data_IF_291460158075
#
_entry.id   IF_291460158075
#
_cell.length_a   1.000
_cell.length_b   1.000
_cell.length_c   1.000
_cell.angle_alpha   90.00
_cell.angle_beta   90.00
_cell.angle_gamma   90.00
#
_symmetry.space_group_name_H-M   'P 1'
#
loop_
_entity.id
_entity.type
_entity.pdbx_description
1 polymer ?
#
# COMPACT_ATOMS: atom_id res chain seq x y z
N UNK A 1 20.47 -38.43 -20.31
CA UNK A 1 21.05 -38.60 -18.99
C UNK A 1 20.45 -37.48 -18.32
N UNK A 2 19.81 -37.71 -16.99
CA UNK A 2 18.46 -37.41 -16.46
C UNK A 2 19.72 -36.20 -15.52
N UNK A 3 19.01 -35.21 -15.55
CA UNK A 3 19.27 -34.17 -14.95
C UNK A 3 19.37 -34.00 -13.35
N UNK A 4 20.39 -34.59 -12.43
CA UNK A 4 20.75 -34.66 -11.04
C UNK A 4 20.46 -33.46 -10.57
N UNK A 5 18.99 -33.48 -9.34
CA UNK A 5 18.01 -32.59 -8.59
C UNK A 5 19.67 -32.53 -7.21
N UNK A 6 20.38 -31.30 -7.71
CA UNK A 6 21.05 -30.88 -6.51
C UNK A 6 20.17 -29.87 -6.05
N UNK A 7 20.08 -29.73 -4.62
CA UNK A 7 19.34 -28.40 -4.01
C UNK A 7 20.51 -27.23 -3.67
N UNK A 8 20.45 -26.45 -5.09
CA UNK A 8 21.53 -24.96 -5.01
C UNK A 8 20.66 -24.14 -4.37
N UNK A 9 20.10 -23.64 -3.12
CA UNK A 9 19.76 -22.20 -2.93
C UNK A 9 19.90 -21.53 -3.82
N UNK A 10 19.16 -20.90 -4.48
CA UNK A 10 19.16 -19.70 -5.30
C UNK A 10 17.84 -18.89 -4.46
N UNK A 11 17.82 -18.30 -4.13
CA UNK A 11 16.87 -16.80 -3.44
C UNK A 11 17.38 -16.03 -2.35
N UNK A 12 17.38 -14.26 -2.70
CA UNK A 12 18.10 -13.92 -2.01
C UNK A 12 17.49 -13.59 -0.53
N UNK A 13 17.70 -13.90 0.65
CA UNK A 13 17.22 -13.82 1.73
C UNK A 13 16.98 -15.23 2.59
N UNK A 14 17.51 -16.34 1.99
CA UNK A 14 17.27 -17.75 2.73
C UNK A 14 15.75 -18.00 2.96
N UNK A 15 15.10 -17.35 1.55
CA UNK A 15 13.08 -18.12 1.43
C UNK A 15 13.92 -19.24 0.83
N UNK A 16 13.36 -20.58 1.34
CA UNK A 16 13.32 -22.00 1.22
C UNK A 16 12.49 -22.15 -0.54
N UNK A 17 13.62 -21.83 -1.58
CA UNK A 17 12.65 -22.21 -2.83
C UNK A 17 12.51 -23.94 -2.41
N UNK A 18 11.30 -24.32 -2.38
CA UNK A 18 10.82 -25.26 -2.83
C UNK A 18 10.60 -25.44 -4.34
N UNK A 19 10.67 -26.82 -5.05
CA UNK A 19 10.80 -27.00 -5.90
C UNK A 19 9.61 -26.33 -6.56
N UNK A 20 9.31 -25.94 -7.62
CA UNK A 20 8.08 -25.45 -7.84
C UNK A 20 7.06 -26.37 -8.23
N UNK A 21 5.84 -25.61 -8.13
CA UNK A 21 4.92 -27.19 -8.38
C UNK A 21 4.72 -27.20 -9.80
N UNK A 22 4.81 -28.87 -10.09
CA UNK A 22 4.93 -29.58 -11.32
C UNK A 22 3.95 -28.87 -12.62
N UNK A 23 2.81 -28.35 -11.93
CA UNK A 23 1.95 -28.08 -13.26
C UNK A 23 2.89 -26.21 -13.81
N UNK A 24 3.53 -26.06 -13.04
CA UNK A 24 4.45 -24.79 -13.83
C UNK A 24 4.74 -25.20 -14.84
N UNK A 25 5.44 -26.46 -14.76
CA UNK A 25 6.18 -27.19 -16.04
C UNK A 25 5.28 -27.95 -17.39
N UNK A 26 4.29 -28.39 -16.61
CA UNK A 26 3.38 -28.79 -17.47
C UNK A 26 2.43 -27.40 -18.40
N UNK A 27 2.06 -26.64 -17.75
CA UNK A 27 1.51 -25.14 -18.51
C UNK A 27 2.63 -24.55 -19.37
N UNK A 28 3.72 -24.74 -19.11
CA UNK A 28 5.09 -24.20 -20.56
C UNK A 28 5.39 -25.04 -21.39
N UNK A 29 5.17 -26.62 -21.03
CA UNK A 29 4.86 -27.61 -22.09
C UNK A 29 3.72 -27.44 -23.30
N UNK A 30 2.75 -27.28 -22.52
CA UNK A 30 0.93 -26.65 -23.32
C UNK A 30 1.40 -25.71 -23.93
N UNK A 31 1.82 -24.76 -23.68
CA UNK A 31 1.96 -23.15 -24.30
C UNK A 31 3.28 -22.86 -24.27
N UNK A 32 4.39 -23.02 -25.00
CA UNK A 32 5.49 -22.63 -25.57
C UNK A 32 5.25 -20.84 -25.39
N UNK A 33 4.42 -20.44 -24.88
CA UNK A 33 4.19 -18.97 -25.40
C UNK A 33 4.02 -18.08 -24.14
N UNK A 34 3.95 -19.11 -23.01
CA UNK A 34 3.81 -18.44 -21.87
C UNK A 34 5.02 -17.78 -21.50
N UNK A 35 5.07 -16.57 -20.92
CA UNK A 35 6.11 -15.99 -19.73
C UNK A 35 6.54 -16.54 -18.47
N UNK A 36 6.95 -16.03 -17.70
CA UNK A 36 7.31 -15.85 -16.21
C UNK A 36 5.97 -16.51 -15.50
N UNK A 37 5.87 -17.55 -15.05
CA UNK A 37 5.08 -17.95 -14.07
C UNK A 37 5.39 -17.85 -12.63
N UNK A 38 4.61 -17.50 -11.70
CA UNK A 38 4.58 -17.20 -10.55
C UNK A 38 3.72 -17.87 -9.41
N UNK A 39 4.52 -18.41 -8.06
CA UNK A 39 3.56 -18.61 -7.01
C UNK A 39 3.91 -18.09 -6.00
N UNK A 40 3.23 -17.90 -5.20
CA UNK A 40 3.01 -17.02 -4.06
C UNK A 40 2.46 -17.20 -2.60
N UNK A 41 2.97 -17.94 -1.82
CA UNK A 41 2.01 -18.40 -0.72
C UNK A 41 1.92 -17.37 0.38
N UNK A 42 1.47 -17.46 1.65
CA UNK A 42 1.37 -16.79 2.43
C UNK A 42 2.10 -16.82 3.61
N UNK A 43 2.75 -18.21 3.42
CA UNK A 43 3.90 -18.45 4.52
C UNK A 43 5.46 -17.83 4.26
N UNK A 44 5.50 -17.42 3.07
CA UNK A 44 6.50 -17.15 2.44
C UNK A 44 7.32 -17.62 1.54
N UNK A 45 6.51 -18.94 1.12
CA UNK A 45 7.32 -19.94 -0.11
C UNK A 45 6.93 -18.63 -1.63
N UNK A 46 7.73 -18.41 -2.70
CA UNK A 46 7.84 -17.65 -3.63
C UNK A 46 8.85 -18.52 -4.84
N UNK A 47 8.38 -19.30 -5.68
CA UNK A 47 8.71 -19.58 -7.27
C UNK A 47 8.32 -18.59 -8.27
N UNK A 48 8.93 -19.18 -9.21
CA UNK A 48 9.75 -18.05 -10.74
C UNK A 48 9.85 -19.14 -11.05
N UNK A 49 9.29 -19.42 -12.28
CA UNK A 49 9.45 -20.67 -13.45
C UNK A 49 9.36 -19.66 -15.15
N UNK A 50 9.95 -20.39 -15.69
CA UNK A 50 11.61 -20.97 -15.83
C UNK A 50 12.35 -20.46 -14.26
N UNK A 51 12.94 -21.01 -13.88
CA UNK A 51 14.27 -20.26 -12.70
C UNK A 51 14.78 -19.76 -14.05
N UNK A 52 15.87 -18.66 -12.75
CA UNK A 52 16.57 -18.32 -13.37
C UNK A 52 17.35 -16.90 -12.33
N UNK A 53 18.43 -16.99 -11.89
CA UNK A 53 19.05 -15.90 -11.44
C UNK A 53 18.87 -14.22 -11.37
N UNK A 54 18.38 -14.34 -10.15
CA UNK A 54 17.84 -12.86 -9.91
C UNK A 54 19.35 -11.93 -9.35
N UNK A 55 19.30 -10.79 -10.12
CA UNK A 55 20.64 -10.03 -9.75
C UNK A 55 19.31 -9.25 -8.30
N UNK A 56 20.06 -9.51 -7.26
CA UNK A 56 18.97 -8.89 -5.84
C UNK A 56 19.75 -7.67 -5.37
N UNK A 57 19.94 -6.78 -5.64
CA UNK A 57 19.99 -5.59 -5.10
C UNK A 57 19.09 -5.14 -3.79
N UNK A 58 19.03 -5.56 -2.43
CA UNK A 58 18.49 -5.43 -1.39
C UNK A 58 17.69 -6.85 -1.11
N UNK A 59 16.63 -6.70 0.32
CA UNK A 59 15.72 -7.89 0.26
C UNK A 59 14.70 -7.70 -0.68
N UNK A 60 14.45 -8.95 -1.07
CA UNK A 60 13.19 -9.04 -1.64
C UNK A 60 12.43 -9.57 -0.75
N UNK A 61 10.94 -8.84 -1.25
CA UNK A 61 9.70 -9.33 -0.43
C UNK A 61 8.90 -9.81 -1.63
N UNK A 62 8.65 -10.88 -1.76
CA UNK A 62 7.35 -10.72 -2.88
C UNK A 62 6.11 -10.40 -2.44
N UNK A 63 5.78 -10.43 -0.57
CA UNK A 63 4.79 -10.34 -0.54
C UNK A 63 4.17 -8.56 -0.58
N UNK A 64 4.90 -7.92 -0.44
CA UNK A 64 4.95 -6.73 -0.66
C UNK A 64 5.34 -6.23 -2.23
N UNK A 65 4.68 -6.97 -3.44
CA UNK A 65 4.62 -7.00 -4.64
C UNK A 65 3.26 -6.52 -4.98
N UNK A 66 2.78 -5.54 -5.79
CA UNK A 66 1.85 -4.96 -6.14
C UNK A 66 0.69 -6.52 -6.88
N UNK A 67 1.11 -7.27 -7.56
CA UNK A 67 0.60 -8.28 -7.77
C UNK A 67 -0.14 -9.62 -7.03
N UNK A 68 1.06 -9.63 -5.93
CA UNK A 68 0.23 -10.15 -4.51
C UNK A 68 -1.02 -9.74 -4.24
N UNK A 69 -0.24 -8.50 -3.89
CA UNK A 69 -0.97 -7.87 -2.78
C UNK A 69 -2.53 -7.40 -3.27
N UNK A 70 -2.78 -7.20 -4.44
CA UNK A 70 -4.17 -6.81 -5.02
C UNK A 70 -4.81 -8.28 -5.63
N UNK A 71 -4.05 -9.67 -5.83
CA UNK A 71 -4.63 -10.71 -5.72
C UNK A 71 -5.05 -11.33 -4.28
N UNK A 72 -4.20 -11.11 -3.32
CA UNK A 72 -4.84 -11.49 -2.02
C UNK A 72 -5.97 -10.12 -1.70
N UNK A 73 -5.93 -9.16 -2.21
CA UNK A 73 -6.48 -8.67 -1.18
C UNK A 73 -7.46 -7.58 -2.44
N UNK A 74 -8.40 -8.24 -3.47
CA UNK A 74 -9.41 -7.90 -4.69
C UNK A 74 -9.77 -6.45 -4.06
N UNK A 75 -10.59 -5.98 -2.70
CA UNK A 75 -11.36 -5.09 -2.23
C UNK A 75 -10.76 -3.60 -2.37
N UNK A 76 -11.09 -2.65 -2.73
CA UNK A 76 -10.65 -1.64 -2.59
C UNK A 76 -10.86 -0.60 -1.28
N UNK A 77 -9.69 -0.18 -0.75
CA UNK A 77 -9.56 -0.12 0.99
C UNK A 77 -10.26 1.99 0.45
N UNK A 78 -10.76 2.36 1.63
CA UNK A 78 -10.83 3.82 2.02
C UNK A 78 -9.71 4.13 2.99
N UNK A 79 -8.63 5.11 2.97
CA UNK A 79 -7.93 5.31 3.56
C UNK A 79 -7.90 6.92 4.08
N UNK A 80 -7.63 7.28 4.75
CA UNK A 80 -7.94 8.57 5.46
C UNK A 80 -6.31 8.53 6.42
N UNK A 81 -5.11 9.74 5.91
CA UNK A 81 -4.46 10.10 6.41
C UNK A 81 -4.07 11.45 7.27
N UNK A 82 -3.77 11.27 8.47
CA UNK A 82 -4.55 12.30 9.04
C UNK A 82 -2.88 13.19 9.49
N UNK A 83 -2.07 14.17 9.63
CA UNK A 83 -1.22 14.78 9.66
C UNK A 83 -1.20 15.75 11.28
N UNK A 84 -0.98 15.13 12.38
CA UNK A 84 -0.71 16.59 13.28
C UNK A 84 0.31 17.40 13.50
N UNK A 85 0.29 18.46 13.42
CA UNK A 85 1.33 20.00 12.77
C UNK A 85 0.92 20.62 13.91
N UNK A 86 0.10 20.74 14.87
CA UNK A 86 -0.04 21.77 15.87
C UNK A 86 1.59 21.68 16.66
N UNK A 87 0.84 22.53 18.53
CA UNK A 87 2.36 22.69 19.33
C UNK A 87 2.91 21.64 19.77
N UNK A 88 2.15 20.54 19.88
CA UNK A 88 2.54 19.68 20.72
C UNK A 88 3.49 18.34 19.98
N UNK A 89 3.95 18.38 18.07
CA UNK A 89 4.75 17.85 17.37
C UNK A 89 5.99 18.87 17.31
N UNK A 90 6.98 18.03 17.81
CA UNK A 90 8.23 18.56 17.48
C UNK A 90 8.77 18.36 15.79
N UNK A 91 9.34 19.28 15.45
CA UNK A 91 9.83 19.10 13.76
C UNK A 91 10.46 17.90 13.53
N UNK A 92 11.41 17.06 14.18
CA UNK A 92 11.52 15.89 13.85
C UNK A 92 10.34 14.95 13.91
N UNK A 93 9.72 14.62 14.64
CA UNK A 93 8.10 13.77 14.51
C UNK A 93 7.44 14.47 13.68
N UNK A 94 7.51 16.00 13.31
CA UNK A 94 6.67 16.01 11.87
C UNK A 94 7.23 15.47 10.64
N UNK A 95 8.45 15.48 10.59
CA UNK A 95 9.40 15.15 9.55
C UNK A 95 9.08 13.31 9.68
N UNK A 96 9.13 12.64 10.60
CA UNK A 96 8.96 11.61 10.54
C UNK A 96 7.17 11.28 10.21
N UNK A 97 6.39 11.60 10.46
CA UNK A 97 5.11 11.51 9.88
C UNK A 97 5.06 12.09 8.68
N UNK A 98 5.61 13.24 7.94
CA UNK A 98 5.56 13.09 6.60
C UNK A 98 6.18 11.98 5.75
N UNK A 99 7.55 11.64 6.33
CA UNK A 99 7.98 9.93 5.78
C UNK A 99 7.17 8.74 5.64
N UNK A 100 6.42 8.38 6.83
CA UNK A 100 5.50 7.91 6.93
C UNK A 100 4.19 7.71 5.90
N UNK A 101 3.95 9.46 6.08
CA UNK A 101 2.79 9.27 4.80
C UNK A 101 3.21 9.39 3.21
N UNK A 102 4.14 9.61 2.82
CA UNK A 102 4.89 9.43 1.68
C UNK A 102 4.80 7.66 1.32
N UNK A 103 5.43 6.83 2.64
CA UNK A 103 5.63 5.53 2.58
C UNK A 103 4.17 5.25 2.11
N UNK A 104 3.27 5.36 3.03
CA UNK A 104 1.62 5.15 2.67
C UNK A 104 1.02 5.35 0.93
N UNK A 105 1.74 6.53 0.93
CA UNK A 105 1.19 6.80 -0.67
C UNK A 105 1.82 6.22 -1.73
N UNK A 106 2.75 5.72 -1.39
CA UNK A 106 3.48 5.12 -2.36
C UNK A 106 3.18 3.09 -2.42
N UNK A 107 2.92 2.69 -1.57
CA UNK A 107 1.96 1.71 -1.13
C UNK A 107 0.70 1.40 -1.54
N UNK A 108 -0.37 2.30 -1.63
CA UNK A 108 -1.30 1.92 -1.85
C UNK A 108 -1.90 1.81 -3.61
N UNK A 109 -2.59 0.78 -3.59
CA UNK A 109 -2.90 0.67 -4.62
C UNK A 109 -3.51 1.25 -5.63
N UNK A 110 -3.73 1.50 -7.08
CA UNK A 110 -4.76 2.68 -7.90
C UNK A 110 -5.85 2.51 -7.83
N UNK A 111 -6.68 1.24 -7.41
CA UNK A 111 -8.11 0.73 -7.49
C UNK A 111 -8.70 1.09 -5.37
N UNK A 112 -7.19 1.73 -4.77
CA UNK A 112 -8.06 2.35 -3.49
C UNK A 112 -8.25 3.79 -3.48
N UNK A 113 -9.18 4.50 -2.72
CA UNK A 113 -9.40 5.56 -2.18
C UNK A 113 -8.89 6.15 -1.20
N UNK A 114 -8.01 7.26 -1.28
CA UNK A 114 -7.31 8.01 -0.36
C UNK A 114 -7.70 9.66 -0.27
N UNK A 115 -7.44 10.00 0.75
CA UNK A 115 -7.70 11.69 1.09
C UNK A 115 -6.66 11.88 2.49
N UNK A 116 -5.91 12.73 2.29
CA UNK A 116 -4.55 13.42 3.16
C UNK A 116 -5.40 14.74 4.20
N UNK A 117 -5.01 15.03 5.54
CA UNK A 117 -6.03 15.67 6.10
C UNK A 117 -4.58 15.90 6.81
N UNK A 118 -4.40 17.53 7.50
CA UNK A 118 -3.64 18.07 8.44
C UNK A 118 -4.57 19.04 9.42
N UNK A 119 -4.27 18.64 10.59
CA UNK A 119 -4.56 19.12 12.05
C UNK A 119 -4.17 19.63 13.03
N UNK A 120 -4.36 20.89 12.97
CA UNK A 120 -3.77 21.88 14.16
C UNK A 120 -4.86 22.33 14.77
N UNK A 121 -5.16 23.67 14.92
CA UNK A 121 -6.62 24.60 15.44
C UNK A 121 -6.93 24.39 14.02
N UNK A 122 -6.96 24.20 13.12
CA UNK A 122 -8.19 23.54 11.92
C UNK A 122 -7.78 22.56 11.42
N UNK A 123 -8.32 21.83 10.45
CA UNK A 123 -8.38 20.72 9.84
C UNK A 123 -8.68 21.44 8.01
N UNK A 124 -7.22 20.68 7.69
CA UNK A 124 -7.10 20.95 6.41
C UNK A 124 -6.50 20.38 5.56
N UNK A 125 -7.68 19.76 4.30
CA UNK A 125 -7.43 18.46 3.34
C UNK A 125 -6.95 18.98 1.92
N UNK A 126 -5.92 18.56 1.36
CA UNK A 126 -5.45 18.33 0.34
C UNK A 126 -6.89 18.60 -1.08
N UNK A 127 -6.32 19.87 -1.48
CA UNK A 127 -7.59 20.48 -2.43
C UNK A 127 -7.14 20.05 -3.56
N UNK A 128 -6.86 18.97 -4.22
CA UNK A 128 -7.43 18.00 -5.61
C UNK A 128 -8.25 18.67 -6.23
N UNK A 129 -9.45 19.11 -6.43
CA UNK A 129 -10.55 19.46 -6.89
C UNK A 129 -11.83 19.64 -5.90
N UNK A 130 -12.59 20.51 -6.31
CA UNK A 130 -14.34 20.62 -5.00
C UNK A 130 -14.64 19.50 -5.14
N UNK A 131 -14.92 18.48 -5.64
CA UNK A 131 -15.68 17.25 -5.58
C UNK A 131 -14.08 16.48 -4.59
N UNK A 132 -12.92 16.66 -4.68
CA UNK A 132 -12.57 15.81 -2.91
C UNK A 132 -12.36 16.34 -1.90
N UNK A 133 -12.83 17.53 -1.55
CA UNK A 133 -13.38 17.89 -0.59
C UNK A 133 -14.33 17.24 0.36
N UNK A 134 -15.49 16.54 -0.05
CA UNK A 134 -16.00 15.82 0.69
C UNK A 134 -16.31 14.35 0.48
N UNK A 135 -15.43 13.77 -0.38
CA UNK A 135 -15.25 11.98 -0.96
C UNK A 135 -13.75 11.73 -0.89
N UNK A 136 -13.44 10.55 -0.76
CA UNK A 136 -11.56 10.27 -0.88
C UNK A 136 -11.76 10.23 -2.60
N UNK A 137 -10.77 10.42 -2.72
CA UNK A 137 -10.44 10.69 -4.33
C UNK A 137 -9.35 9.10 -4.69
N UNK A 138 -9.94 8.50 -5.97
CA UNK A 138 -8.95 7.56 -6.03
C UNK A 138 -6.96 7.63 -6.33
N UNK A 139 -6.49 6.89 -5.98
CA UNK A 139 -4.85 6.80 -5.61
C UNK A 139 -4.14 6.31 -6.43
N UNK A 140 -4.37 7.35 -8.34
CA UNK A 140 -4.03 7.53 -9.19
C UNK A 140 -2.51 7.97 -9.21
N UNK A 141 -1.80 7.51 -9.91
CA UNK A 141 -0.18 8.29 -9.99
C UNK A 141 -0.02 10.39 -9.87
N UNK A 142 -1.20 10.74 -10.52
CA UNK A 142 -1.22 12.36 -10.29
C UNK A 142 -2.00 12.59 -8.66
N UNK A 143 -2.44 12.12 -8.35
CA UNK A 143 -3.54 12.30 -7.07
C UNK A 143 -2.41 11.77 -6.02
N UNK A 144 -1.95 11.07 -6.12
CA UNK A 144 -0.24 10.66 -4.99
C UNK A 144 0.48 11.33 -4.97
N UNK A 145 0.88 12.39 -6.72
CA UNK A 145 1.87 12.83 -6.82
C UNK A 145 1.41 14.73 -6.03
N UNK A 146 0.33 15.06 -6.24
CA UNK A 146 -0.19 15.88 -5.42
C UNK A 146 -0.58 16.15 -4.00
N UNK A 147 -1.17 15.31 -3.11
CA UNK A 147 -0.75 14.62 -1.97
C UNK A 147 0.51 14.42 -1.69
N UNK A 148 1.43 14.12 -1.99
CA UNK A 148 3.30 13.98 -1.89
C UNK A 148 3.56 15.37 -1.62
N UNK A 149 3.26 16.55 -2.90
CA UNK A 149 4.01 17.28 -2.43
C UNK A 149 2.87 18.17 -1.59
N UNK A 150 1.44 18.45 -1.09
CA UNK A 150 1.21 18.55 -0.57
C UNK A 150 1.23 18.24 1.14
N UNK A 151 1.89 16.80 1.41
CA UNK A 151 2.74 16.64 2.50
C UNK A 151 3.71 17.17 2.62
N UNK A 152 4.52 17.13 2.03
CA UNK A 152 5.82 17.87 1.94
C UNK A 152 5.47 19.50 2.38
N UNK A 153 4.53 20.29 2.05
CA UNK A 153 4.36 21.33 2.30
C UNK A 153 4.12 22.05 3.53
N UNK A 154 3.69 21.21 4.47
CA UNK A 154 3.11 20.96 6.11
C UNK A 154 4.39 21.54 6.41
N UNK A 155 3.82 22.60 7.73
CA UNK A 155 4.74 22.89 8.47
C UNK A 155 4.14 22.86 10.13
N UNK A 156 4.83 22.76 11.15
CA UNK A 156 4.13 22.83 12.68
C UNK A 156 4.25 24.29 12.82
N UNK A 157 2.94 24.27 13.54
CA UNK A 157 1.95 25.49 13.93
C UNK A 157 1.75 25.44 15.48
N UNK A 158 2.27 26.56 15.92
CA UNK A 158 2.69 27.37 17.22
C UNK A 158 0.71 27.14 18.08
N UNK A 159 -0.49 26.21 17.25
CA UNK A 159 -1.70 26.39 17.50
C UNK A 159 -1.41 25.25 18.33
N UNK A 160 -3.14 24.95 19.35
CA UNK A 160 -2.89 23.69 19.77
C UNK A 160 -4.06 22.60 18.75
N UNK A 161 -3.62 21.43 18.72
CA UNK A 161 -4.64 20.45 18.12
C UNK A 161 -5.89 19.84 18.37
N UNK A 162 -7.01 20.16 17.83
CA UNK A 162 -8.39 19.39 17.54
C UNK A 162 -8.27 18.57 16.74
N UNK A 163 -7.94 17.21 17.72
CA UNK A 163 -7.71 16.10 17.28
C UNK A 163 -9.71 15.32 17.07
N UNK A 164 -10.45 15.95 17.73
CA UNK A 164 -11.83 15.26 17.67
C UNK A 164 -12.56 15.89 16.19
N UNK A 165 -12.09 16.95 16.07
CA UNK A 165 -12.71 17.64 14.41
C UNK A 165 -11.61 16.79 13.56
N UNK A 166 -10.69 16.88 13.50
CA UNK A 166 -10.11 15.52 12.52
C UNK A 166 -10.35 14.22 12.10
N UNK A 167 -10.88 13.79 13.44
CA UNK A 167 -11.32 12.34 13.00
C UNK A 167 -12.87 12.67 12.94
N UNK A 168 -13.68 13.18 12.99
CA UNK A 168 -15.24 13.54 12.87
C UNK A 168 -14.84 14.21 11.27
N UNK A 169 -13.92 14.88 10.57
CA UNK A 169 -13.97 15.10 9.36
C UNK A 169 -13.31 13.28 8.60
N UNK A 170 -12.60 12.92 9.17
CA UNK A 170 -12.28 11.74 8.45
C UNK A 170 -13.41 10.45 8.49
N UNK A 171 -14.09 10.56 9.59
CA UNK A 171 -15.56 9.69 9.23
C UNK A 171 -16.68 10.21 8.48
N UNK A 172 -16.86 11.31 8.16
CA UNK A 172 -17.83 11.85 7.08
C UNK A 172 -16.98 11.43 5.77
N UNK A 173 -15.93 11.79 5.83
CA UNK A 173 -15.16 11.46 3.85
C UNK A 173 -15.85 10.12 3.90
N UNK A 174 -15.00 8.85 4.52
CA UNK A 174 -15.40 7.55 4.41
C UNK A 174 -16.90 7.65 4.37
N UNK A 175 -17.50 7.65 5.18
CA UNK A 175 -19.88 7.91 5.22
C UNK A 175 -19.58 7.89 3.83
N UNK A 176 -19.28 9.68 3.35
CA UNK A 176 -19.82 10.15 2.13
C UNK A 176 -19.62 9.25 0.85
N UNK A 177 -18.16 8.89 1.02
CA UNK A 177 -17.45 7.72 -0.20
C UNK A 177 -18.23 6.57 -0.29
N UNK A 178 -19.01 6.25 1.13
CA UNK A 178 -19.60 4.67 1.08
C UNK A 178 -20.69 4.93 0.89
N UNK A 179 -21.54 6.24 1.18
CA UNK A 179 -22.89 6.62 0.63
C UNK A 179 -23.11 6.01 -1.13
N UNK A 180 -21.97 6.64 -1.54
CA UNK A 180 -21.83 6.63 -3.46
C UNK A 180 -21.57 5.00 -3.89
N UNK A 181 -21.07 4.36 -2.94
CA UNK A 181 -20.48 3.22 -3.45
C UNK A 181 -20.97 1.79 -2.72
N UNK A 182 -22.39 1.87 -2.91
CA UNK A 182 -23.63 0.58 -1.65
C UNK A 182 -23.50 -0.54 -2.44
N UNK A 183 -22.14 -0.82 -2.91
CA UNK A 183 -21.89 -2.58 -2.31
C UNK A 183 -20.22 -2.52 -2.28
N UNK A 184 -20.50 -3.32 -1.12
CA UNK A 184 -19.01 -4.14 -0.33
C UNK A 184 -18.71 -2.69 0.30
N UNK A 185 -18.52 -2.54 2.02
CA UNK A 185 -18.02 -2.11 3.07
C UNK A 185 -17.58 -3.29 3.96
N UNK A 186 -16.10 -3.95 4.25
CA UNK A 186 -15.61 -4.58 5.31
C UNK A 186 -14.84 -4.06 6.40
N UNK A 187 -15.37 -3.32 7.00
CA UNK A 187 -14.90 -2.50 8.28
C UNK A 187 -13.70 -3.38 9.35
N UNK A 188 -12.98 -3.50 9.14
CA UNK A 188 -12.05 -3.78 10.10
C UNK A 188 -11.62 -2.91 10.98
N UNK A 189 -11.94 -3.03 12.37
CA UNK A 189 -11.68 -2.29 13.43
C UNK A 189 -10.19 -2.95 14.32
N UNK A 190 -8.92 -2.88 14.74
CA UNK A 190 -8.35 -3.27 15.28
C UNK A 190 -8.02 -2.43 17.09
N UNK A 191 -8.81 -3.08 18.33
CA UNK A 191 -8.80 -2.59 19.37
C UNK A 191 -7.58 -3.42 20.20
N UNK A 192 -6.92 -3.19 20.63
CA UNK A 192 -6.17 -3.36 21.97
C UNK A 192 -6.73 -3.92 23.20
N UNK A 193 -6.77 -4.78 23.67
CA UNK A 193 -7.23 -4.96 24.90
C UNK A 193 -5.67 -4.89 25.77
#
# INVERSE_FOLDING_TARGET
>A
MPAEWRPRTCGCGGYISCPPPPVLADNLKSNPGIKWQYFSSEEGIFTVFPAHKFRCKGSYEHRSRPIYVSTVRPQSKHIVVILDHGASVTDTQLQIAKDAAQVILSAIDEHDKISVLTVADTVRTCSLDQCYKTFLSPATSETKRKMSTFVSSVKSLDSPTQHSVGFQKAFQLIRSTNNNTKFQASTCVFSED
#
